data_IF_970357058823
#
_entry.id   IF_970357058823
#
_cell.length_a   1.000
_cell.length_b   1.000
_cell.length_c   1.000
_cell.angle_alpha   90.00
_cell.angle_beta   90.00
_cell.angle_gamma   90.00
#
_symmetry.space_group_name_H-M   'P 1'
#
loop_
_entity.id
_entity.type
_entity.pdbx_description
1 polymer ?
#
# COMPACT_ATOMS: atom_id res chain seq x y z
N UNK A 1 27.57 18.36 -0.60
CA UNK A 1 26.31 18.56 -1.39
C UNK A 1 27.35 18.04 -2.74
N UNK A 2 26.00 16.93 -3.33
CA UNK A 2 26.98 16.48 -4.55
C UNK A 2 26.48 17.16 -5.85
N UNK A 3 26.71 17.53 -6.69
CA UNK A 3 26.63 18.35 -8.14
C UNK A 3 24.82 17.83 -8.38
N UNK A 4 24.79 16.69 -7.84
CA UNK A 4 22.49 16.44 -8.14
C UNK A 4 21.99 17.28 -6.89
N UNK A 5 22.44 17.24 -5.94
CA UNK A 5 21.94 18.12 -5.04
C UNK A 5 21.62 19.37 -5.75
N UNK A 6 22.81 20.07 -5.83
CA UNK A 6 22.72 21.53 -6.20
C UNK A 6 21.58 21.77 -7.51
N UNK A 7 21.36 20.85 -8.45
CA UNK A 7 20.54 21.20 -9.59
C UNK A 7 19.39 20.64 -9.07
N UNK A 8 18.96 19.72 -8.18
CA UNK A 8 17.74 19.54 -7.44
C UNK A 8 17.11 21.63 -6.92
N UNK A 9 17.72 21.53 -5.87
CA UNK A 9 17.56 23.11 -5.30
C UNK A 9 17.57 23.96 -6.20
N UNK A 10 17.40 24.47 -7.61
CA UNK A 10 17.91 25.20 -7.97
C UNK A 10 16.04 24.64 -8.87
N UNK A 11 15.83 23.81 -9.49
CA UNK A 11 14.83 22.78 -9.73
C UNK A 11 13.24 23.27 -8.84
N UNK A 12 13.98 23.45 -7.62
CA UNK A 12 12.60 23.49 -6.19
C UNK A 12 12.34 25.04 -6.41
N UNK A 13 13.47 25.68 -6.34
CA UNK A 13 13.02 27.54 -6.36
C UNK A 13 12.60 28.13 -7.62
N UNK A 14 12.44 27.13 -8.40
CA UNK A 14 11.85 27.45 -10.08
C UNK A 14 9.86 27.15 -10.28
N UNK A 15 9.60 26.50 -9.21
CA UNK A 15 8.73 26.05 -9.15
C UNK A 15 7.76 26.49 -8.75
N UNK A 16 6.39 26.89 -9.30
CA UNK A 16 4.78 27.43 -8.44
C UNK A 16 4.73 26.38 -6.98
N UNK A 17 4.16 27.72 -5.99
CA UNK A 17 3.96 27.23 -4.83
C UNK A 17 2.90 26.08 -5.05
N UNK A 18 2.19 25.49 -5.99
CA UNK A 18 1.07 24.84 -5.91
C UNK A 18 1.71 23.40 -5.89
N UNK A 19 2.62 22.97 -6.99
CA UNK A 19 3.12 22.40 -6.80
C UNK A 19 4.44 21.62 -5.84
N UNK A 20 4.65 22.53 -4.55
CA UNK A 20 5.55 22.19 -3.66
C UNK A 20 5.35 21.05 -2.84
N UNK A 21 3.56 21.43 -2.39
CA UNK A 21 3.18 20.29 -1.85
C UNK A 21 3.48 18.66 -2.28
N UNK A 22 2.85 18.54 -3.68
CA UNK A 22 3.04 17.20 -4.52
C UNK A 22 4.75 16.98 -4.33
N UNK A 23 5.80 17.71 -4.47
CA UNK A 23 7.02 17.37 -4.28
C UNK A 23 7.35 17.15 -2.88
N UNK A 24 6.78 17.62 -1.77
CA UNK A 24 6.93 17.47 -0.59
C UNK A 24 6.09 15.87 0.05
N UNK A 25 5.12 15.88 -0.67
CA UNK A 25 4.47 14.54 -0.41
C UNK A 25 5.24 13.28 -1.38
N UNK A 26 5.87 13.46 -2.89
CA UNK A 26 6.71 12.15 -3.20
C UNK A 26 7.93 12.23 -2.15
N UNK A 27 8.47 13.12 -1.52
CA UNK A 27 9.65 13.06 -0.46
C UNK A 27 9.39 12.02 0.31
N UNK A 28 8.32 12.20 1.34
CA UNK A 28 7.79 11.29 2.39
C UNK A 28 7.45 9.97 1.57
N UNK A 29 6.97 9.87 0.97
CA UNK A 29 6.77 8.76 -0.32
C UNK A 29 7.99 7.82 -0.51
N UNK A 30 9.06 8.49 -1.03
CA UNK A 30 10.57 8.09 -1.14
C UNK A 30 11.07 7.35 0.28
N UNK A 31 10.80 8.31 1.56
CA UNK A 31 11.75 8.13 2.83
C UNK A 31 10.35 7.05 3.35
N UNK A 32 9.18 6.81 2.98
CA UNK A 32 8.60 5.59 3.29
C UNK A 32 8.93 4.42 2.65
N UNK A 33 8.94 4.41 1.51
CA UNK A 33 10.07 3.29 0.59
C UNK A 33 11.17 3.08 1.55
N UNK A 34 11.99 3.62 1.31
CA UNK A 34 13.02 3.77 1.63
C UNK A 34 13.33 2.62 3.21
N UNK A 35 12.51 3.45 4.06
CA UNK A 35 12.35 2.51 5.45
C UNK A 35 11.80 1.47 5.35
N UNK A 36 11.03 0.89 4.89
CA UNK A 36 10.42 -0.07 4.49
C UNK A 36 10.99 -1.35 3.72
N UNK A 37 11.48 -0.87 2.98
CA UNK A 37 12.92 -1.87 2.00
C UNK A 37 13.92 -2.31 2.69
N UNK A 38 14.11 -1.98 3.89
CA UNK A 38 15.11 -2.21 4.69
C UNK A 38 14.96 -2.84 5.78
N UNK A 39 14.52 -4.43 5.95
CA UNK A 39 14.30 -4.45 7.84
C UNK A 39 15.52 -4.13 8.56
N UNK A 40 15.49 -2.78 9.43
CA UNK A 40 16.31 -2.71 10.01
C UNK A 40 16.76 -3.76 11.62
N UNK A 41 17.63 -5.05 11.28
CA UNK A 41 18.10 -5.61 12.00
C UNK A 41 18.35 -4.85 12.92
N UNK A 42 17.59 -4.55 13.48
CA UNK A 42 18.11 -3.44 15.24
C UNK A 42 17.19 -3.12 16.24
N UNK A 43 16.56 -4.25 16.76
CA UNK A 43 16.19 -4.12 18.28
C UNK A 43 15.61 -2.69 18.81
N UNK A 44 14.30 -2.39 18.14
CA UNK A 44 13.60 -1.75 19.73
C UNK A 44 12.12 -1.69 19.59
N UNK A 45 11.49 -2.47 20.47
CA UNK A 45 10.73 -3.18 21.33
C UNK A 45 8.90 -2.09 20.23
N UNK A 46 8.74 -2.81 19.57
CA UNK A 46 7.24 -1.93 18.55
C UNK A 46 6.66 -3.11 18.55
N UNK A 47 5.49 -3.43 19.37
CA UNK A 47 5.10 -5.19 18.92
C UNK A 47 4.57 -5.26 17.40
N UNK A 48 5.25 -6.38 17.58
CA UNK A 48 5.22 -7.34 16.37
C UNK A 48 3.20 -7.22 16.23
N UNK A 49 2.86 -6.60 15.33
CA UNK A 49 1.54 -6.74 14.74
C UNK A 49 1.78 -7.70 13.88
N UNK A 50 1.41 -9.02 13.70
CA UNK A 50 1.38 -9.64 12.65
C UNK A 50 0.58 -9.40 11.88
N UNK A 51 0.77 -8.45 10.46
CA UNK A 51 0.30 -8.45 9.32
C UNK A 51 -0.19 -10.18 9.33
N UNK A 52 -1.99 -9.73 9.65
CA UNK A 52 -2.68 -11.21 9.39
C UNK A 52 -2.25 -11.99 8.04
N UNK A 53 -1.51 -12.93 7.72
CA UNK A 53 -0.95 -13.30 6.36
C UNK A 53 -2.67 -13.57 5.63
N UNK A 54 -2.92 -12.65 4.97
CA UNK A 54 -4.12 -12.85 4.59
C UNK A 54 -3.95 -13.43 3.17
N UNK A 55 -4.20 -15.33 3.69
CA UNK A 55 -4.57 -16.39 2.95
C UNK A 55 -5.33 -16.07 1.95
N UNK A 56 -5.11 -15.14 0.98
CA UNK A 56 -5.83 -14.43 -0.27
C UNK A 56 -6.09 -16.34 -0.92
N UNK A 57 -7.75 -16.64 -1.26
CA UNK A 57 -7.96 -17.75 -1.26
C UNK A 57 -8.23 -19.08 -0.41
N UNK A 58 -8.28 -18.21 0.85
CA UNK A 58 -8.36 -19.84 1.86
C UNK A 58 -10.34 -19.81 1.98
N UNK A 59 -10.98 -18.32 1.48
CA UNK A 59 -12.48 -18.86 1.17
C UNK A 59 -12.93 -19.51 -0.21
N UNK A 60 -12.03 -20.74 -0.88
CA UNK A 60 -12.95 -21.22 -1.46
C UNK A 60 -14.52 -21.73 -1.16
N UNK A 61 -14.94 -20.81 -1.39
CA UNK A 61 -16.64 -20.82 -0.78
C UNK A 61 -17.52 -22.11 -0.95
N UNK A 62 -17.78 -22.37 0.13
CA UNK A 62 -18.68 -24.05 0.01
C UNK A 62 -19.85 -23.35 0.18
N UNK A 63 -20.43 -23.17 -1.22
CA UNK A 63 -21.55 -22.99 -1.20
C UNK A 63 -22.56 -24.61 -1.44
N UNK A 64 -23.58 -24.60 -0.64
CA UNK A 64 -24.18 -25.95 -0.11
C UNK A 64 -25.55 -25.39 -0.94
N UNK A 65 -25.23 -26.03 -2.55
CA UNK A 65 -26.40 -26.06 -3.69
C UNK A 65 -28.11 -26.75 -2.67
N UNK A 66 -29.35 -26.58 -2.77
CA UNK A 66 -29.84 -27.19 -2.17
C UNK A 66 -30.32 -28.10 -3.46
N UNK A 67 -31.10 -29.57 -3.19
CA UNK A 67 -31.45 -30.31 -4.32
C UNK A 67 -32.46 -29.71 -5.36
N UNK A 68 -33.07 -29.20 -5.07
CA UNK A 68 -34.58 -28.69 -5.83
C UNK A 68 -34.20 -27.37 -6.22
N UNK A 69 -32.78 -26.54 -6.22
CA UNK A 69 -32.31 -25.50 -6.88
C UNK A 69 -32.60 -25.29 -8.64
N UNK A 70 -33.02 -26.87 -9.14
CA UNK A 70 -33.20 -26.57 -10.42
C UNK A 70 -34.88 -26.66 -10.80
N UNK A 71 -35.20 -26.85 -9.66
CA UNK A 71 -37.18 -27.23 -9.72
C UNK A 71 -37.69 -25.78 -10.25
N UNK A 72 -37.99 -26.26 -10.90
CA UNK A 72 -39.50 -24.76 -11.53
C UNK A 72 -39.91 -23.97 -10.21
N UNK A 73 -39.62 -23.18 -10.38
CA UNK A 73 -40.92 -21.83 -9.43
C UNK A 73 -42.19 -22.18 -9.00
N UNK A 74 -42.61 -23.27 -8.58
CA UNK A 74 -44.31 -23.44 -8.59
C UNK A 74 -45.31 -22.13 -8.16
N UNK A 75 -45.60 -21.26 -9.06
CA UNK A 75 -46.13 -20.46 -9.42
C UNK A 75 -47.93 -20.75 -9.17
N UNK A 76 -48.10 -21.15 -8.13
CA UNK A 76 -50.10 -21.10 -8.26
C UNK A 76 -50.69 -20.49 -8.40
#
# INVERSE_FOLDING_TARGET
MTAATKNTIHKLETLPDSMVYEVEDFIDFLKAKHAKSFPKSGSNEVKLVEEPKSLYGAAKGLFIIPKDFNEPLDFS
#
